data_IF_915681056715
#
_entry.id   IF_915681056715
#
_cell.length_a   1.000
_cell.length_b   1.000
_cell.length_c   1.000
_cell.angle_alpha   90.00
_cell.angle_beta   90.00
_cell.angle_gamma   90.00
#
_symmetry.space_group_name_H-M   'P 1'
#
loop_
_entity.id
_entity.type
_entity.pdbx_description
1 polymer ?
#
# COMPACT_ATOMS: atom_id res chain seq x y z
N UNK A 1 19.77 8.12 -8.71
CA UNK A 1 18.43 7.88 -8.48
C UNK A 1 17.62 7.02 -8.82
N UNK A 2 17.06 6.85 -7.50
CA UNK A 2 16.22 5.17 -7.62
C UNK A 2 15.78 4.88 -9.04
N UNK A 3 15.85 3.50 -9.44
CA UNK A 3 14.66 2.80 -10.78
C UNK A 3 14.49 1.61 -10.18
N UNK A 4 13.07 1.49 -10.12
CA UNK A 4 13.19 -0.06 -9.61
C UNK A 4 13.03 -0.76 -11.08
N UNK A 5 13.70 -2.11 -11.02
CA UNK A 5 13.81 -3.05 -12.07
C UNK A 5 12.06 -3.80 -12.26
N UNK A 6 11.72 -3.82 -11.42
CA UNK A 6 9.84 -4.21 -11.76
C UNK A 6 8.94 -4.04 -10.41
N UNK A 7 8.40 -3.81 -10.36
CA UNK A 7 6.41 -3.77 -9.51
C UNK A 7 6.99 -4.40 -8.66
N UNK A 8 7.56 -5.29 -8.13
CA UNK A 8 7.67 -6.07 -6.85
C UNK A 8 8.73 -5.26 -5.98
N UNK A 9 10.13 -4.68 -7.02
CA UNK A 9 10.84 -3.60 -6.43
C UNK A 9 10.25 -2.32 -6.11
N UNK A 10 9.23 -2.00 -6.75
CA UNK A 10 8.67 -0.30 -6.88
C UNK A 10 7.92 -0.59 -5.26
N UNK A 11 7.28 -2.19 -4.90
CA UNK A 11 5.86 -2.20 -4.16
C UNK A 11 6.81 -2.21 -3.11
N UNK A 12 7.96 -3.13 -2.64
CA UNK A 12 9.33 -2.86 -1.53
C UNK A 12 9.57 -1.81 -0.55
N UNK A 13 9.77 -0.79 -2.02
CA UNK A 13 10.62 0.59 -1.85
C UNK A 13 9.25 1.29 -0.94
N UNK A 14 8.44 1.37 -1.54
CA UNK A 14 7.03 2.07 -0.86
C UNK A 14 6.71 1.70 0.48
N UNK A 15 6.69 0.61 0.41
CA UNK A 15 6.88 0.16 1.85
C UNK A 15 7.62 -0.05 2.73
N UNK A 16 8.94 -0.03 2.42
CA UNK A 16 9.87 0.66 3.03
C UNK A 16 9.84 2.12 3.46
N UNK A 17 9.65 3.14 2.57
CA UNK A 17 8.77 4.08 2.85
C UNK A 17 7.82 4.84 3.78
N UNK A 18 6.75 3.93 3.70
CA UNK A 18 6.04 4.06 4.86
C UNK A 18 6.33 3.48 6.59
N UNK A 19 7.41 2.48 6.23
CA UNK A 19 7.61 1.69 7.55
C UNK A 19 8.89 3.09 8.04
N UNK A 20 9.79 3.52 7.48
CA UNK A 20 10.10 4.91 8.00
C UNK A 20 9.48 5.90 8.32
N UNK A 21 8.45 6.39 7.85
CA UNK A 21 7.79 7.14 8.71
C UNK A 21 6.79 6.88 9.78
N UNK A 22 6.54 5.73 9.59
CA UNK A 22 5.85 4.63 10.90
C UNK A 22 6.75 5.21 12.41
N UNK A 23 7.97 4.19 11.93
CA UNK A 23 9.44 4.85 12.82
C UNK A 23 9.71 6.33 13.74
N UNK A 24 9.26 6.82 12.59
CA UNK A 24 9.26 8.68 12.67
C UNK A 24 8.56 9.15 13.89
N UNK A 25 6.80 8.35 13.57
CA UNK A 25 5.81 8.55 14.24
C UNK A 25 6.24 8.28 15.78
N UNK A 26 6.48 7.05 15.72
CA UNK A 26 6.87 6.00 17.33
C UNK A 26 7.68 6.78 18.06
N UNK A 27 8.79 7.46 17.82
CA UNK A 27 9.72 8.26 18.18
C UNK A 27 9.19 9.84 18.55
N UNK A 28 8.82 10.18 17.84
CA UNK A 28 7.95 11.38 18.18
C UNK A 28 6.95 11.46 19.43
N UNK A 29 6.16 10.18 19.29
CA UNK A 29 5.42 9.93 21.07
C UNK A 29 6.05 9.71 21.78
N UNK A 30 7.49 8.75 21.28
CA UNK A 30 8.00 8.54 22.67
C UNK A 30 9.04 9.99 23.42
N UNK A 31 9.22 10.70 22.37
CA UNK A 31 10.05 12.36 22.82
C UNK A 31 8.45 13.36 23.05
N UNK A 32 7.15 12.52 23.58
CA UNK A 32 6.42 13.91 24.01
C UNK A 32 6.31 15.21 23.21
N UNK A 33 6.90 14.79 21.53
CA UNK A 33 6.09 15.65 20.85
C UNK A 33 5.08 16.10 20.94
N UNK A 34 4.71 17.62 19.92
CA UNK A 34 3.12 17.94 19.89
C UNK A 34 2.50 17.22 19.49
N UNK A 35 1.38 16.62 19.41
CA UNK A 35 0.08 16.04 19.37
C UNK A 35 -0.36 16.22 18.06
N UNK A 36 -0.77 17.54 17.40
CA UNK A 36 -1.05 17.36 16.16
C UNK A 36 -0.05 17.14 14.83
N UNK A 37 1.75 17.49 15.22
CA UNK A 37 2.72 16.87 14.58
C UNK A 37 2.77 15.60 14.50
N UNK A 38 2.54 14.92 15.60
CA UNK A 38 2.11 13.64 15.15
C UNK A 38 1.52 12.97 14.44
N UNK A 39 0.12 13.41 14.87
CA UNK A 39 -0.98 13.42 13.37
C UNK A 39 -0.64 13.37 12.08
N UNK A 40 -0.53 14.89 11.97
CA UNK A 40 0.53 15.19 10.59
C UNK A 40 1.43 14.16 10.16
N UNK A 41 2.32 13.90 10.66
CA UNK A 41 2.63 12.44 10.25
C UNK A 41 1.96 11.06 10.27
N UNK A 42 1.26 10.68 11.08
CA UNK A 42 0.49 9.56 11.06
C UNK A 42 -0.28 9.53 9.55
N UNK A 43 -0.59 10.59 9.80
CA UNK A 43 -1.71 10.82 7.67
C UNK A 43 -0.88 10.88 7.06
N UNK A 44 0.53 11.34 6.57
CA UNK A 44 1.54 10.84 6.06
C UNK A 44 1.79 9.54 6.06
N UNK A 45 1.94 8.98 6.77
CA UNK A 45 1.81 7.27 6.96
C UNK A 45 0.97 6.44 5.90
N UNK A 46 -0.65 7.00 6.74
CA UNK A 46 -1.41 6.53 6.01
C UNK A 46 -1.56 6.98 4.53
N UNK A 47 -1.39 8.15 4.04
CA UNK A 47 -0.96 8.09 2.24
C UNK A 47 0.13 7.27 1.90
N UNK A 48 1.09 6.98 2.18
CA UNK A 48 1.59 6.00 1.90
C UNK A 48 1.52 4.83 1.82
N UNK A 49 0.87 4.11 3.03
CA UNK A 49 0.54 3.37 2.52
C UNK A 49 -1.00 2.85 1.81
N UNK A 50 -1.88 3.85 1.55
CA UNK A 50 -2.49 4.14 0.42
C UNK A 50 -1.86 4.05 -1.04
N UNK A 51 -0.62 4.66 -1.11
CA UNK A 51 -0.16 5.06 -2.77
C UNK A 51 0.48 2.88 -2.80
N UNK A 52 1.12 2.05 -1.58
CA UNK A 52 2.03 1.33 -1.64
C UNK A 52 0.44 0.18 -2.39
N UNK A 53 -0.68 0.32 -1.44
CA UNK A 53 -1.83 -0.45 -1.56
C UNK A 53 -2.33 -0.61 -3.29
N UNK A 54 -2.25 0.64 -3.61
CA UNK A 54 -2.01 0.97 -4.96
C UNK A 54 -1.65 0.32 -6.49
N UNK A 55 -0.10 -0.10 -6.01
CA UNK A 55 0.13 -0.56 -6.74
C UNK A 55 0.41 -1.79 -6.64
N UNK A 56 0.11 -2.44 -5.80
CA UNK A 56 -0.03 -4.08 -5.35
C UNK A 56 -1.36 -4.50 -5.99
N UNK A 57 -2.39 -3.81 -5.55
CA UNK A 57 -3.56 -3.72 -6.34
C UNK A 57 -3.60 -3.82 -7.97
N UNK A 58 -2.80 -3.00 -8.56
CA UNK A 58 -2.55 -2.68 -9.95
C UNK A 58 -1.84 -4.06 -10.38
N UNK A 59 -0.60 -4.42 -9.51
CA UNK A 59 0.24 -5.59 -10.06
C UNK A 59 -1.04 -6.90 -9.68
N UNK A 60 -1.73 -6.88 -8.91
CA UNK A 60 -2.90 -7.98 -8.82
C UNK A 60 -3.47 -8.14 -9.79
N UNK A 61 -3.90 -7.27 -10.15
CA UNK A 61 -5.53 -6.99 -11.40
C UNK A 61 -4.09 -7.58 -12.77
N UNK A 62 -2.88 -6.96 -13.02
CA UNK A 62 -2.35 -7.31 -14.03
C UNK A 62 -1.92 -8.75 -14.39
N UNK A 63 -1.52 -9.49 -13.06
CA UNK A 63 -0.75 -10.80 -12.81
C UNK A 63 -1.89 -11.60 -12.50
N UNK A 64 -2.25 -11.79 -11.41
CA UNK A 64 -3.28 -13.02 -10.69
C UNK A 64 -4.62 -12.76 -11.68
N UNK A 65 -5.30 -11.94 -11.84
CA UNK A 65 -6.81 -11.85 -12.10
C UNK A 65 -6.46 -11.83 -13.70
N UNK A 66 -5.52 -11.59 -14.82
CA UNK A 66 -5.58 -11.65 -15.83
C UNK A 66 -5.30 -13.45 -15.92
N UNK A 67 -4.65 -13.73 -15.55
CA UNK A 67 -3.90 -15.25 -15.36
C UNK A 67 -5.19 -16.21 -15.27
N UNK A 68 -6.52 -15.50 -13.87
CA UNK A 68 -8.09 -16.50 -13.70
C UNK A 68 -9.01 -15.99 -14.91
N UNK A 69 -8.85 -14.53 -15.55
CA UNK A 69 -9.42 -14.58 -16.97
C UNK A 69 -9.16 -15.63 -18.01
N UNK A 70 -7.84 -15.64 -18.07
CA UNK A 70 -7.64 -16.88 -18.92
C UNK A 70 -7.57 -18.03 -18.88
N UNK A 71 -8.12 -18.58 -17.42
CA UNK A 71 -8.61 -19.75 -16.94
C UNK A 71 -10.24 -20.14 -16.97
N UNK A 72 -10.88 -19.08 -17.39
CA UNK A 72 -12.20 -18.91 -16.78
C UNK A 72 -12.83 -18.93 -15.69
N UNK A 73 -12.04 -18.56 -14.98
CA UNK A 73 -12.04 -18.17 -13.38
C UNK A 73 -12.26 -16.49 -12.89
N UNK A 74 -12.79 -15.80 -13.56
CA UNK A 74 -12.85 -14.40 -13.65
C UNK A 74 -13.75 -14.28 -12.27
N UNK A 75 -15.35 -14.69 -12.11
CA UNK A 75 -16.00 -14.29 -11.07
C UNK A 75 -15.29 -14.56 -9.92
N UNK A 76 -14.94 -15.53 -9.39
CA UNK A 76 -14.43 -15.91 -8.13
C UNK A 76 -12.98 -14.79 -8.23
N UNK A 77 -12.22 -14.31 -9.20
CA UNK A 77 -10.75 -12.78 -8.80
C UNK A 77 -11.84 -11.76 -9.18
N UNK A 78 -12.30 -11.48 -9.90
CA UNK A 78 -13.40 -10.44 -9.40
C UNK A 78 -14.00 -10.07 -8.05
N UNK A 79 -14.68 -11.35 -7.76
CA UNK A 79 -15.28 -10.93 -6.30
C UNK A 79 -14.39 -10.92 -5.29
N UNK A 80 -13.32 -11.36 -5.26
CA UNK A 80 -12.45 -10.95 -4.27
C UNK A 80 -11.71 -9.51 -4.54
N UNK A 81 -11.22 -8.86 -5.01
CA UNK A 81 -11.07 -7.52 -6.17
C UNK A 81 -12.43 -6.50 -5.40
N UNK A 82 -13.57 -7.09 -5.28
CA UNK A 82 -14.33 -6.04 -5.19
C UNK A 82 -14.53 -6.14 -3.85
N UNK A 83 -14.52 -6.98 -3.03
CA UNK A 83 -14.12 -7.36 -1.59
C UNK A 83 -13.50 -6.44 -0.58
N UNK A 84 -12.59 -6.07 -1.31
CA UNK A 84 -11.20 -5.32 -1.10
C UNK A 84 -11.84 -3.67 -1.61
N UNK A 85 -12.46 -3.05 -2.81
CA UNK A 85 -12.32 -2.24 -2.76
C UNK A 85 -13.80 -1.16 -1.81
N UNK A 86 -14.96 -2.54 -1.52
CA UNK A 86 -15.85 -2.08 -0.75
C UNK A 86 -15.27 -1.65 0.66
N UNK A 87 -14.44 -2.52 1.15
CA UNK A 87 -13.93 -2.41 2.48
C UNK A 87 -13.40 -0.75 2.77
N UNK A 88 -13.28 -0.35 1.72
CA UNK A 88 -12.09 0.89 1.90
C UNK A 88 -13.09 2.43 1.97
N UNK A 89 -14.06 1.98 2.74
CA UNK A 89 -14.93 3.03 2.86
C UNK A 89 -14.75 4.28 4.00
#
# INVERSE_FOLDING_TARGET
MYKPKDQKERIIHRLKIAKGHMEKVVKMAEENEYCINIVHQSQAVQSALKKADNLIMENHLLTCVSDAIKRGEQKQAISEVMSVIKKTK
#
